data_IF_759240517195
#
_entry.id   IF_759240517195
#
_cell.length_a   1.000
_cell.length_b   1.000
_cell.length_c   1.000
_cell.angle_alpha   90.00
_cell.angle_beta   90.00
_cell.angle_gamma   90.00
#
_symmetry.space_group_name_H-M   'P 1'
#
loop_
_entity.id
_entity.type
_entity.pdbx_description
1 polymer ?
#
# COMPACT_ATOMS: atom_id res chain seq x y z
N UNK A 1 15.99 54.37 9.86
CA UNK A 1 16.69 53.50 9.42
C UNK A 1 16.74 52.24 9.69
N UNK A 2 17.77 52.40 10.98
CA UNK A 2 18.82 51.10 11.54
C UNK A 2 17.52 49.87 11.86
N UNK A 3 16.53 50.55 12.72
CA UNK A 3 15.90 49.42 13.67
C UNK A 3 14.54 48.25 12.71
N UNK A 4 14.34 48.82 11.31
CA UNK A 4 14.14 48.25 10.61
C UNK A 4 14.65 47.35 10.06
N UNK A 5 15.70 47.50 9.89
CA UNK A 5 17.42 46.20 8.95
C UNK A 5 17.17 45.14 10.32
N UNK A 6 17.23 45.61 11.24
CA UNK A 6 17.49 44.93 12.71
C UNK A 6 16.29 43.44 12.29
N UNK A 7 15.37 44.07 12.47
CA UNK A 7 13.99 43.41 12.89
C UNK A 7 13.92 42.50 11.36
N UNK A 8 14.11 42.88 10.39
CA UNK A 8 14.75 41.45 9.05
C UNK A 8 15.63 41.04 9.14
N UNK A 9 16.59 41.23 9.72
CA UNK A 9 18.07 40.22 10.27
C UNK A 9 17.19 39.34 11.30
N UNK A 10 16.85 40.18 12.39
CA UNK A 10 15.95 38.92 13.55
C UNK A 10 15.03 37.60 12.35
N UNK A 11 13.90 38.36 12.05
CA UNK A 11 12.72 37.55 11.88
C UNK A 11 13.68 36.33 10.17
N UNK A 12 15.14 36.46 9.97
CA UNK A 12 15.79 35.99 9.19
C UNK A 12 16.64 34.91 9.62
N UNK A 13 16.78 34.82 10.65
CA UNK A 13 17.32 34.27 11.68
C UNK A 13 16.63 33.27 12.46
N UNK A 14 15.00 33.27 12.68
CA UNK A 14 14.18 32.72 13.41
C UNK A 14 13.47 31.50 11.66
N UNK A 15 13.97 32.22 10.83
CA UNK A 15 13.51 31.51 9.45
C UNK A 15 14.35 30.18 9.23
N UNK A 16 15.88 30.17 10.00
CA UNK A 16 16.53 28.81 9.36
C UNK A 16 16.88 28.28 10.70
N UNK A 17 17.39 26.97 9.99
CA UNK A 17 17.48 25.74 11.44
C UNK A 17 18.90 26.01 11.85
N UNK A 18 19.48 25.54 12.72
CA UNK A 18 21.12 25.14 13.65
C UNK A 18 21.76 25.43 12.19
N UNK A 19 21.75 24.58 11.36
CA UNK A 19 22.37 24.77 9.93
C UNK A 19 22.69 25.33 9.09
N UNK A 20 21.32 26.38 8.97
CA UNK A 20 21.43 27.62 7.98
C UNK A 20 20.27 27.23 6.92
N UNK A 21 19.29 26.42 7.28
CA UNK A 21 18.73 25.91 5.85
C UNK A 21 17.24 26.75 6.55
N UNK A 22 16.78 27.19 5.62
CA UNK A 22 15.16 27.77 6.08
C UNK A 22 14.45 26.73 6.41
N UNK A 23 13.69 27.21 7.33
CA UNK A 23 12.89 26.09 8.43
C UNK A 23 11.52 26.06 7.34
N UNK A 24 11.26 24.92 6.86
CA UNK A 24 10.26 24.74 6.50
C UNK A 24 10.10 24.35 4.73
N UNK A 25 11.21 23.60 4.85
CA UNK A 25 11.21 23.22 3.40
C UNK A 25 10.85 21.72 3.17
N UNK A 26 10.26 20.97 4.49
CA UNK A 26 10.64 19.47 4.30
C UNK A 26 9.61 19.25 3.57
N UNK A 27 9.75 18.11 2.65
CA UNK A 27 8.30 17.84 1.88
C UNK A 27 8.40 16.27 2.25
N UNK A 28 7.13 15.56 2.01
CA UNK A 28 6.49 14.55 2.63
C UNK A 28 5.61 14.40 1.95
N UNK A 29 5.97 12.84 1.40
CA UNK A 29 5.18 12.08 0.90
C UNK A 29 4.11 10.91 1.09
N UNK A 30 2.83 10.45 0.97
CA UNK A 30 1.98 9.67 1.78
C UNK A 30 1.58 8.98 0.91
N UNK A 31 1.57 7.78 0.94
CA UNK A 31 1.64 6.71 0.25
C UNK A 31 0.14 5.34 0.32
N UNK A 32 -1.02 5.98 0.25
CA UNK A 32 -1.86 5.39 0.61
C UNK A 32 -1.92 3.86 -0.19
N UNK A 33 -2.43 2.73 0.62
CA UNK A 33 -2.68 1.91 -0.58
C UNK A 33 -3.14 0.26 0.20
N UNK A 34 -3.23 -0.74 0.10
CA UNK A 34 -4.21 -1.91 0.50
C UNK A 34 -2.65 -2.71 0.76
N UNK A 35 -1.96 -2.85 -0.89
CA UNK A 35 -0.77 -3.47 -0.13
C UNK A 35 -0.88 -5.10 -0.09
N UNK A 36 -1.27 -5.88 -0.91
CA UNK A 36 -1.77 -7.29 -0.53
C UNK A 36 -1.70 -8.01 -1.41
N UNK A 37 -0.79 -8.69 -2.33
CA UNK A 37 0.75 -8.17 -1.38
C UNK A 37 1.14 -6.96 -1.78
N UNK A 38 2.28 -6.32 -1.00
CA UNK A 38 3.42 -5.24 -2.09
C UNK A 38 4.05 -5.98 -2.94
N UNK A 39 4.53 -5.24 -4.18
CA UNK A 39 4.95 -5.82 -5.27
C UNK A 39 6.15 -4.80 -5.90
N UNK A 40 7.24 -4.93 -7.09
CA UNK A 40 7.67 -4.52 -7.29
C UNK A 40 7.24 -2.93 -8.23
N UNK A 41 6.29 -2.90 -8.35
CA UNK A 41 5.25 -1.85 -8.93
C UNK A 41 5.06 -1.00 -7.85
N UNK A 42 4.90 -1.37 -6.28
CA UNK A 42 4.60 -0.43 -5.55
C UNK A 42 6.03 0.07 -5.07
N UNK A 43 6.94 -0.59 -5.03
CA UNK A 43 8.14 -0.05 -4.89
C UNK A 43 9.05 0.70 -5.76
N UNK A 44 8.92 0.51 -6.91
CA UNK A 44 8.66 1.58 -8.07
C UNK A 44 8.21 3.12 -7.77
N UNK A 45 6.83 2.87 -7.57
CA UNK A 45 6.45 4.12 -7.14
C UNK A 45 6.98 4.58 -5.72
N UNK A 46 7.28 3.85 -5.02
CA UNK A 46 8.17 4.89 -3.59
C UNK A 46 9.25 5.47 -3.81
N UNK A 47 10.23 4.61 -4.98
CA UNK A 47 11.34 5.16 -5.63
C UNK A 47 10.88 6.44 -5.99
N UNK A 48 9.86 6.72 -6.72
CA UNK A 48 9.72 7.90 -7.12
C UNK A 48 9.68 9.10 -6.17
N UNK A 49 8.41 8.78 -5.70
CA UNK A 49 7.65 9.27 -4.47
C UNK A 49 9.53 9.96 -3.62
N UNK A 50 10.89 9.20 -3.39
CA UNK A 50 11.66 9.38 -2.76
C UNK A 50 12.55 10.15 -3.13
N UNK A 51 12.55 10.66 -4.79
CA UNK A 51 13.25 11.25 -5.68
C UNK A 51 12.48 12.78 -5.60
N UNK A 52 11.19 13.04 -4.62
CA UNK A 52 10.74 14.13 -4.82
C UNK A 52 10.23 14.75 -3.50
N UNK A 53 10.57 14.08 -2.24
CA UNK A 53 10.47 14.17 -0.73
C UNK A 53 11.65 13.54 0.15
N UNK A 54 11.85 14.38 0.79
CA UNK A 54 12.39 14.23 2.12
C UNK A 54 11.90 12.67 2.92
N UNK A 55 10.87 12.60 2.60
CA UNK A 55 10.34 11.65 3.82
C UNK A 55 9.26 10.70 2.62
N UNK A 56 9.32 9.66 2.86
CA UNK A 56 8.09 8.63 2.25
C UNK A 56 7.44 8.07 3.33
N UNK A 57 6.22 7.97 3.83
CA UNK A 57 4.98 6.95 4.56
C UNK A 57 4.31 6.50 3.82
N UNK A 58 4.31 5.29 3.75
CA UNK A 58 3.09 4.16 3.25
C UNK A 58 2.45 3.85 4.22
N UNK A 59 0.93 4.35 3.70
CA UNK A 59 0.36 3.89 4.73
C UNK A 59 -0.62 2.53 4.10
N UNK A 60 -0.08 1.21 5.33
CA UNK A 60 -0.97 0.22 4.65
C UNK A 60 -2.00 -0.13 5.46
N UNK A 61 -2.99 -0.63 4.63
CA UNK A 61 -4.49 -1.22 5.07
C UNK A 61 -4.73 -2.19 6.07
N UNK A 62 -5.28 -2.14 7.31
CA UNK A 62 -5.15 -2.97 8.01
C UNK A 62 -6.89 -4.14 7.91
N UNK A 63 -7.51 -3.82 7.23
CA UNK A 63 -9.02 -4.60 7.57
C UNK A 63 -8.85 -5.43 6.37
N UNK A 64 -9.17 -7.38 6.83
CA UNK A 64 -8.69 -8.24 6.20
C UNK A 64 -10.47 -8.25 4.98
N UNK A 65 -9.81 -8.12 3.76
CA UNK A 65 -10.82 -8.17 2.71
C UNK A 65 -11.00 -9.85 1.45
N UNK A 66 -12.27 -10.28 2.13
CA UNK A 66 -12.35 -11.42 0.84
C UNK A 66 -11.84 -11.37 -0.12
N UNK A 67 -11.93 -10.37 -0.95
CA UNK A 67 -11.14 -10.32 -2.28
C UNK A 67 -9.62 -9.93 -2.44
N UNK A 68 -8.47 -10.38 -1.09
CA UNK A 68 -7.64 -10.01 -0.71
C UNK A 68 -6.84 -11.25 -0.21
N UNK A 69 -7.07 -12.32 -0.70
CA UNK A 69 -7.20 -13.62 -0.40
C UNK A 69 -5.43 -14.62 -1.19
N UNK A 70 -5.46 -15.78 -0.05
CA UNK A 70 -4.54 -17.05 -1.12
C UNK A 70 -5.02 -17.71 -0.47
N UNK A 71 -5.42 -18.85 -1.34
CA UNK A 71 -5.73 -20.32 -0.87
C UNK A 71 -6.89 -20.00 0.23
N UNK A 72 -7.72 -19.09 -0.06
CA UNK A 72 -8.73 -19.04 0.76
C UNK A 72 -8.32 -18.10 2.04
N UNK A 73 -7.44 -17.64 2.66
CA UNK A 73 -6.72 -17.07 3.73
C UNK A 73 -6.32 -15.37 3.57
N UNK A 74 -6.84 -14.90 3.92
CA UNK A 74 -6.86 -13.48 3.49
C UNK A 74 -4.81 -12.77 4.41
N UNK A 75 -4.58 -12.19 3.17
CA UNK A 75 -3.22 -11.70 3.34
C UNK A 75 -3.28 -10.67 4.76
N UNK A 76 -2.57 -10.79 5.75
CA UNK A 76 -2.76 -9.83 7.28
C UNK A 76 -1.72 -8.71 6.43
N UNK A 77 -1.89 -7.54 7.77
CA UNK A 77 -1.13 -6.22 7.23
C UNK A 77 0.14 -6.93 7.82
N UNK A 78 0.46 -7.47 8.64
CA UNK A 78 2.13 -7.79 9.10
C UNK A 78 2.35 -9.14 7.34
N UNK A 79 1.94 -9.31 7.30
CA UNK A 79 2.65 -10.49 6.24
C UNK A 79 3.19 -9.29 4.89
N UNK A 80 1.90 -8.34 5.15
CA UNK A 80 2.43 -7.33 3.90
C UNK A 80 3.49 -6.22 4.24
N UNK A 81 3.64 -5.80 5.42
CA UNK A 81 5.05 -5.45 6.20
C UNK A 81 6.19 -5.81 5.74
N UNK A 82 6.05 -7.21 6.49
CA UNK A 82 7.39 -7.91 6.72
C UNK A 82 7.46 -8.04 4.57
N UNK A 83 6.55 -8.40 3.77
CA UNK A 83 6.93 -7.94 2.19
C UNK A 83 7.44 -6.77 1.70
N UNK A 84 7.29 -5.56 2.52
CA UNK A 84 7.85 -4.26 2.07
C UNK A 84 8.95 -4.27 2.61
N UNK A 85 9.49 -5.06 3.93
CA UNK A 85 10.45 -4.54 4.82
C UNK A 85 11.66 -5.46 3.33
N UNK A 86 11.33 -6.83 2.71
CA UNK A 86 12.03 -7.20 2.04
C UNK A 86 12.22 -6.57 0.93
N UNK A 87 11.37 -6.27 0.32
CA UNK A 87 11.18 -5.16 -1.25
C UNK A 87 12.25 -4.23 -0.71
N UNK A 88 11.86 -3.42 0.21
CA UNK A 88 12.91 -1.97 0.22
C UNK A 88 14.50 -2.50 1.18
N UNK A 89 14.53 -3.35 1.45
CA UNK A 89 16.06 -4.01 1.88
C UNK A 89 16.66 -4.31 0.35
N UNK A 90 15.86 -5.42 -0.01
CA UNK A 90 16.74 -5.51 -1.69
C UNK A 90 17.16 -4.19 -2.12
N UNK A 91 16.13 -3.64 -2.14
CA UNK A 91 16.32 -2.40 -3.19
C UNK A 91 17.07 -0.93 -2.38
N UNK A 92 18.42 -1.40 -1.36
CA UNK A 92 18.89 -0.53 -0.45
C UNK A 92 18.34 0.87 0.09
N UNK A 93 17.00 1.34 0.09
CA UNK A 93 15.96 1.98 0.62
C UNK A 93 15.46 1.97 1.67
N UNK A 94 15.76 2.70 2.73
CA UNK A 94 16.10 3.20 4.38
C UNK A 94 15.15 4.15 4.63
N UNK A 95 14.79 5.25 3.75
CA UNK A 95 14.19 6.81 4.23
C UNK A 95 12.46 6.38 3.93
N UNK A 96 12.17 5.46 4.18
CA UNK A 96 10.78 5.17 3.85
C UNK A 96 10.14 4.22 5.67
N UNK A 97 9.06 5.58 5.51
CA UNK A 97 8.60 4.28 6.84
C UNK A 97 7.02 3.74 6.59
N UNK A 98 6.97 2.60 7.30
CA UNK A 98 5.33 1.75 7.03
C UNK A 98 4.64 1.58 8.11
N UNK A 99 3.77 2.10 7.79
CA UNK A 99 2.38 2.84 8.98
C UNK A 99 1.32 1.52 8.06
N UNK A 100 0.86 1.19 9.97
CA UNK A 100 -0.45 0.60 9.37
C UNK A 100 -1.36 1.85 9.31
N UNK A 101 -2.37 1.57 8.25
CA UNK A 101 -3.44 2.68 8.43
C UNK A 101 -4.36 2.33 9.98
N UNK A 102 -4.41 3.47 10.46
CA UNK A 102 -5.33 3.62 12.12
C UNK A 102 -6.92 3.55 11.46
N UNK A 103 -7.25 3.87 10.53
CA UNK A 103 -8.86 3.82 9.53
C UNK A 103 -8.68 2.88 8.67
N UNK A 104 -9.90 1.84 8.81
CA UNK A 104 -10.38 1.07 7.70
C UNK A 104 -9.79 1.41 6.51
N UNK A 105 -10.30 2.83 5.72
CA UNK A 105 -9.11 3.01 4.37
C UNK A 105 -8.75 4.00 4.41
N UNK A 106 -7.10 3.56 3.91
CA UNK A 106 -5.80 4.24 4.17
C UNK A 106 -5.88 5.62 3.55
N UNK A 107 -6.54 5.91 2.63
CA UNK A 107 -7.10 7.36 2.00
C UNK A 107 -7.94 8.08 3.08
N UNK A 108 -8.55 7.84 4.00
CA UNK A 108 -9.58 8.33 5.08
C UNK A 108 -8.13 8.29 5.94
N UNK A 109 -7.12 7.63 6.41
CA UNK A 109 -6.17 8.02 7.11
C UNK A 109 -5.14 9.49 6.90
N UNK A 110 -4.80 9.15 5.41
CA UNK A 110 -4.42 10.32 4.96
C UNK A 110 -4.73 11.33 5.49
N UNK A 111 -6.13 11.70 5.22
CA UNK A 111 -6.27 13.17 5.94
C UNK A 111 -6.43 13.17 6.93
N UNK A 112 -5.69 12.64 7.93
CA UNK A 112 -4.97 12.49 9.37
C UNK A 112 -3.63 13.63 9.14
N UNK A 113 -3.14 13.56 8.24
CA UNK A 113 -1.76 13.98 7.96
C UNK A 113 -1.94 15.27 7.63
N UNK A 114 -3.08 15.30 7.08
CA UNK A 114 -3.06 16.69 6.26
C UNK A 114 -4.33 17.73 7.00
N UNK A 115 -5.31 17.49 7.61
CA UNK A 115 -5.78 18.38 8.67
C UNK A 115 -5.33 19.17 10.24
N UNK A 116 -6.27 20.02 10.61
CA UNK A 116 -6.03 20.60 11.38
C UNK A 116 -5.25 19.90 12.61
N UNK A 117 -5.16 19.01 12.79
CA UNK A 117 -4.43 17.96 13.68
C UNK A 117 -3.37 17.45 13.44
N UNK A 118 -3.24 17.68 12.07
CA UNK A 118 -1.63 17.25 11.55
C UNK A 118 -0.56 16.83 11.99
N UNK A 119 0.21 15.51 12.26
CA UNK A 119 1.55 15.66 13.46
C UNK A 119 2.43 16.11 12.60
N UNK A 120 2.79 16.95 11.10
CA UNK A 120 3.69 17.44 10.40
C UNK A 120 3.67 18.62 10.79
N UNK A 121 4.76 19.50 10.56
CA UNK A 121 5.28 20.57 11.17
C UNK A 121 5.09 21.87 10.18
N UNK A 122 4.69 23.15 10.76
CA UNK A 122 4.23 23.80 9.96
C UNK A 122 5.23 24.72 8.65
N UNK A 123 4.93 24.63 7.68
CA UNK A 123 5.86 24.87 6.43
C UNK A 123 5.94 23.46 5.46
N UNK A 124 5.84 22.15 5.89
CA UNK A 124 5.54 21.07 5.12
C UNK A 124 5.24 20.71 4.20
N UNK A 125 5.90 20.71 3.37
CA UNK A 125 5.09 20.50 1.76
C UNK A 125 4.63 18.77 1.63
N UNK A 126 3.65 18.75 1.21
CA UNK A 126 2.80 17.53 1.23
C UNK A 126 2.75 16.79 -0.03
N UNK A 127 2.99 15.86 -0.93
CA UNK A 127 2.74 14.90 -1.88
C UNK A 127 1.58 13.65 -1.48
N UNK A 128 0.20 13.68 -2.07
CA UNK A 128 -0.32 12.62 -1.48
C UNK A 128 -0.49 11.59 -2.91
N UNK A 129 0.47 10.57 -2.29
CA UNK A 129 0.85 9.49 -3.73
C UNK A 129 -0.64 9.32 -4.13
N UNK A 130 -0.49 9.36 -5.44
CA UNK A 130 -1.57 8.51 -6.80
C UNK A 130 -0.53 8.19 -7.93
N UNK A 131 -1.13 7.69 -8.91
CA UNK A 131 -0.41 7.17 -9.81
C UNK A 131 -1.57 7.90 -11.65
N UNK A 132 -0.42 7.47 -12.05
CA UNK A 132 -1.52 8.38 -13.53
C UNK A 132 -2.17 7.77 -14.02
N UNK A 133 -2.38 6.34 -13.98
CA UNK A 133 -3.05 5.45 -14.50
C UNK A 133 -4.58 5.36 -14.42
N UNK A 134 -5.11 5.59 -15.11
CA UNK A 134 -6.91 5.64 -14.94
C UNK A 134 -7.06 6.91 -14.19
N UNK A 135 -6.39 7.75 -13.76
CA UNK A 135 -6.32 9.33 -13.22
C UNK A 135 -6.58 9.04 -11.60
N UNK A 136 -6.26 8.04 -11.13
CA UNK A 136 -5.85 7.98 -9.40
C UNK A 136 -5.58 9.03 -8.70
N UNK A 137 -4.75 10.12 -9.53
CA UNK A 137 -4.78 11.16 -8.53
C UNK A 137 -5.88 12.29 -8.20
N UNK A 138 -6.95 11.74 -9.32
CA UNK A 138 -8.23 12.69 -9.05
C UNK A 138 -9.28 12.18 -8.01
N UNK A 139 -8.94 10.93 -7.20
CA UNK A 139 -9.69 10.67 -5.72
C UNK A 139 -9.03 11.77 -4.59
N UNK A 140 -8.12 13.07 -4.68
CA UNK A 140 -7.38 13.97 -4.30
C UNK A 140 -7.93 15.14 -4.52
N UNK A 141 -8.82 15.65 -5.15
CA UNK A 141 -9.38 16.69 -5.72
C UNK A 141 -10.08 17.71 -4.61
N UNK A 142 -10.48 16.90 -3.60
CA UNK A 142 -10.75 17.67 -2.87
C UNK A 142 -10.60 17.73 -1.59
N UNK A 143 -8.90 17.46 -1.16
CA UNK A 143 -8.02 17.43 -0.07
C UNK A 143 -7.63 19.03 0.01
N UNK A 144 -7.75 19.49 -1.31
CA UNK A 144 -7.41 20.95 -0.61
C UNK A 144 -7.98 21.80 0.24
N UNK A 145 -9.53 21.17 0.42
CA UNK A 145 -10.05 22.11 1.08
C UNK A 145 -10.26 21.62 2.43
N UNK A 146 -9.32 20.22 2.96
CA UNK A 146 -9.25 19.75 4.36
C UNK A 146 -7.77 20.25 4.84
N UNK A 147 -6.85 20.78 3.98
CA UNK A 147 -5.45 20.90 4.17
C UNK A 147 -5.31 22.04 5.34
N UNK A 148 -4.68 21.73 6.40
CA UNK A 148 -4.30 23.02 7.30
C UNK A 148 -3.53 23.80 6.99
N UNK A 149 -3.66 25.11 7.47
CA UNK A 149 -3.03 26.18 6.37
C UNK A 149 -2.06 26.31 6.73
N UNK A 150 -1.17 25.80 7.58
CA UNK A 150 0.17 25.89 8.11
C UNK A 150 0.83 24.80 6.61
N UNK A 151 0.59 24.18 6.38
CA UNK A 151 1.00 23.17 5.49
C UNK A 151 0.57 23.50 3.88
N UNK A 152 1.78 23.49 3.43
CA UNK A 152 1.30 23.27 1.59
C UNK A 152 1.34 21.80 0.87
N UNK A 153 -0.11 21.82 0.30
CA UNK A 153 -0.33 20.55 -0.71
C UNK A 153 -0.08 20.92 -2.00
N UNK A 154 1.13 19.97 -2.25
CA UNK A 154 1.54 20.14 -3.95
C UNK A 154 0.75 19.30 -4.47
N UNK A 155 0.12 20.27 -6.34
CA UNK A 155 -0.94 19.67 -6.94
C UNK A 155 -0.85 17.53 -7.09
N UNK A 156 -1.66 17.31 -7.14
CA UNK A 156 -1.76 15.78 -6.91
C UNK A 156 -1.74 15.74 -8.92
N UNK A 157 -2.10 16.59 -9.58
CA UNK A 157 -1.83 16.09 -10.90
C UNK A 157 -0.66 16.66 -11.60
N UNK A 158 0.53 16.88 -10.75
CA UNK A 158 2.17 17.26 -10.94
C UNK A 158 2.59 16.45 -10.29
N UNK A 159 2.52 15.88 -9.20
CA UNK A 159 2.92 14.99 -8.27
C UNK A 159 2.92 13.42 -8.72
N UNK A 160 1.89 13.17 -9.49
CA UNK A 160 1.89 11.74 -9.52
C UNK A 160 2.60 10.70 -10.57
N UNK A 161 2.79 9.58 -9.99
CA UNK A 161 3.76 9.21 -10.28
C UNK A 161 3.37 8.01 -11.63
N UNK A 162 4.45 7.48 -12.78
CA UNK A 162 3.87 6.76 -14.00
C UNK A 162 4.17 5.56 -13.17
N UNK A 163 3.29 4.67 -12.93
CA UNK A 163 3.63 3.42 -12.72
C UNK A 163 4.74 2.62 -13.38
N UNK A 164 5.51 1.49 -13.31
CA UNK A 164 5.99 0.41 -13.92
C UNK A 164 5.17 -0.55 -14.70
N UNK A 165 5.56 -0.89 -15.70
CA UNK A 165 5.85 -2.20 -16.17
C UNK A 165 6.10 -3.39 -15.72
N UNK A 166 5.96 -4.41 -15.80
CA UNK A 166 6.98 -5.43 -15.42
C UNK A 166 7.72 -5.94 -16.56
N UNK A 167 8.55 -6.99 -16.54
CA UNK A 167 9.40 -6.81 -18.37
C UNK A 167 8.77 -7.64 -19.41
N UNK A 168 7.53 -8.29 -18.79
CA UNK A 168 6.93 -8.89 -19.81
C UNK A 168 6.33 -7.79 -20.67
N UNK A 169 6.13 -6.54 -20.36
CA UNK A 169 5.24 -5.02 -21.12
C UNK A 169 4.05 -4.81 -20.11
N UNK A 170 3.50 -5.94 -19.67
CA UNK A 170 2.55 -5.75 -18.78
C UNK A 170 2.36 -5.02 -17.32
N UNK A 171 1.23 -4.32 -16.90
CA UNK A 171 1.34 -3.77 -15.54
C UNK A 171 1.11 -4.50 -14.39
N UNK A 172 2.00 -3.87 -13.51
CA UNK A 172 2.39 -4.80 -12.38
C UNK A 172 0.35 -5.01 -12.03
N UNK A 173 0.11 -6.26 -11.16
CA UNK A 173 -1.12 -6.11 -10.51
C UNK A 173 -1.16 -7.43 -9.40
N UNK A 174 -1.50 -6.39 -8.13
CA UNK A 174 -1.32 -7.72 -6.74
C UNK A 174 -2.38 -8.79 -6.84
N UNK A 175 -3.55 -8.45 -8.11
CA UNK A 175 -4.15 -9.74 -8.74
C UNK A 175 -3.63 -11.04 -8.75
N UNK A 176 -2.52 -10.61 -10.23
CA UNK A 176 -1.98 -11.92 -10.82
C UNK A 176 -0.75 -11.91 -9.81
N UNK A 177 -0.34 -11.33 -9.20
CA UNK A 177 0.92 -11.66 -8.07
C UNK A 177 0.35 -13.00 -7.16
N UNK A 178 -1.26 -12.51 -7.08
CA UNK A 178 -2.15 -13.64 -5.78
C UNK A 178 -2.28 -15.00 -6.73
N UNK A 179 -2.80 -15.17 -8.27
CA UNK A 179 -2.93 -16.06 -9.04
C UNK A 179 -1.45 -17.08 -8.79
N UNK A 180 -0.22 -16.52 -9.46
CA UNK A 180 0.70 -16.90 -9.64
C UNK A 180 0.99 -17.45 -8.13
N UNK A 181 0.81 -17.13 -7.32
CA UNK A 181 1.79 -17.86 -5.82
C UNK A 181 0.62 -19.14 -5.44
N UNK A 182 -1.08 -18.74 -5.68
CA UNK A 182 -1.76 -19.79 -5.88
C UNK A 182 -1.24 -21.05 -6.37
N UNK A 183 -0.87 -20.57 -7.77
CA UNK A 183 -0.84 -21.88 -8.97
C UNK A 183 0.69 -22.61 -8.87
N UNK A 184 1.24 -22.28 -7.89
CA UNK A 184 2.67 -22.18 -7.58
C UNK A 184 3.71 -22.44 -8.67
N UNK A 185 3.17 -20.98 -9.18
CA UNK A 185 4.12 -20.26 -10.49
C UNK A 185 4.75 -19.64 -9.90
N UNK A 186 6.19 -19.71 -11.06
CA UNK A 186 7.21 -18.43 -10.51
C UNK A 186 7.20 -16.98 -10.56
N UNK A 187 6.60 -16.25 -9.07
CA UNK A 187 6.40 -14.82 -9.28
C UNK A 187 7.64 -14.07 -9.17
N UNK A 188 8.64 -14.12 -9.92
CA UNK A 188 10.15 -13.18 -9.06
C UNK A 188 9.89 -11.98 -10.25
N UNK A 189 8.50 -12.28 -10.72
CA UNK A 189 8.73 -10.66 -12.07
C UNK A 189 8.16 -9.72 -10.86
N UNK A 190 7.28 -10.22 -9.61
CA UNK A 190 6.83 -9.33 -8.65
C UNK A 190 7.58 -9.09 -7.82
N UNK A 191 8.29 -9.94 -7.34
CA UNK A 191 8.93 -9.34 -5.98
C UNK A 191 10.27 -9.49 -6.42
N UNK A 192 10.86 -10.15 -7.60
CA UNK A 192 12.69 -9.78 -7.79
C UNK A 192 13.12 -11.68 -7.84
N UNK A 193 13.97 -11.35 -8.45
CA UNK A 193 14.69 -12.62 -8.70
C UNK A 193 15.16 -13.61 -7.22
N UNK A 194 14.45 -14.78 -7.05
CA UNK A 194 14.47 -15.97 -6.58
C UNK A 194 13.52 -15.94 -4.92
N UNK A 195 13.27 -14.12 -5.18
CA UNK A 195 12.16 -14.36 -4.00
C UNK A 195 10.76 -14.64 -4.03
N UNK A 196 10.30 -15.51 -4.61
CA UNK A 196 8.72 -16.60 -5.18
C UNK A 196 9.15 -16.98 -3.48
N UNK A 197 9.85 -18.12 -3.53
CA UNK A 197 9.67 -18.91 -1.93
C UNK A 197 9.69 -17.92 -0.96
N UNK A 198 10.52 -17.03 -0.86
CA UNK A 198 10.65 -15.70 0.61
C UNK A 198 9.29 -15.58 0.62
N UNK A 199 8.70 -14.88 -0.37
CA UNK A 199 7.29 -14.49 -0.13
C UNK A 199 5.93 -15.41 0.11
N UNK A 200 6.44 -16.76 -0.32
CA UNK A 200 5.65 -17.73 -0.13
C UNK A 200 5.69 -17.93 1.35
N UNK A 201 6.57 -18.28 1.61
CA UNK A 201 7.03 -18.42 3.38
C UNK A 201 6.48 -17.81 4.19
N UNK A 202 6.40 -16.62 3.96
CA UNK A 202 6.12 -15.15 4.41
C UNK A 202 4.19 -15.32 4.91
N UNK A 203 3.63 -15.79 3.81
CA UNK A 203 2.70 -15.88 3.40
C UNK A 203 1.74 -16.86 3.92
N UNK A 204 2.61 -17.78 4.34
CA UNK A 204 2.52 -19.05 4.96
C UNK A 204 1.95 -20.31 4.28
N UNK A 205 2.29 -20.12 2.93
CA UNK A 205 1.72 -20.98 1.57
C UNK A 205 2.26 -22.51 1.51
N UNK A 206 3.43 -22.67 1.99
CA UNK A 206 4.49 -23.74 1.63
C UNK A 206 3.84 -25.11 3.00
N UNK A 207 3.26 -24.30 4.39
CA UNK A 207 2.72 -25.84 4.96
C UNK A 207 1.57 -26.12 4.72
N UNK A 208 0.61 -25.43 3.61
CA UNK A 208 -0.67 -25.67 2.98
C UNK A 208 -0.46 -26.67 1.96
N UNK A 209 0.55 -26.51 1.36
CA UNK A 209 1.02 -28.16 0.25
C UNK A 209 1.00 -29.13 0.56
N UNK A 210 1.98 -29.24 2.06
CA UNK A 210 2.33 -30.53 2.81
C UNK A 210 0.95 -31.14 3.33
N UNK A 211 0.03 -29.86 3.96
CA UNK A 211 -1.32 -30.59 4.25
C UNK A 211 -1.97 -31.17 3.43
N UNK A 212 -1.94 -30.19 2.23
CA UNK A 212 -3.08 -31.06 1.12
C UNK A 212 -2.26 -32.11 0.53
N UNK A 213 -1.21 -32.40 0.17
CA UNK A 213 -0.53 -33.58 -0.28
C UNK A 213 -0.51 -34.46 1.10
N UNK A 214 -0.51 -34.87 2.01
CA UNK A 214 -0.76 -35.57 2.69
C UNK A 214 -2.27 -36.11 3.07
N UNK A 215 -3.08 -34.99 2.81
CA UNK A 215 -4.41 -35.70 2.71
C UNK A 215 -4.92 -36.22 1.54
N UNK A 216 -3.88 -36.11 0.56
CA UNK A 216 -4.28 -36.85 -0.57
C UNK A 216 -3.61 -38.13 -0.96
N UNK A 217 -2.83 -38.45 0.05
CA UNK A 217 -1.55 -39.40 0.03
C UNK A 217 -2.38 -40.70 0.96
N UNK A 218 -3.43 -40.39 2.08
CA UNK A 218 -4.59 -41.63 2.52
C UNK A 218 -4.93 -42.35 2.01
N UNK A 219 -4.56 -43.36 1.02
CA UNK A 219 -5.51 -44.51 1.48
C UNK A 219 -6.32 -44.92 1.90
N UNK A 220 -8.18 -44.67 1.18
CA UNK A 220 -8.80 -44.88 2.16
C UNK A 220 -9.50 -46.62 2.06
N UNK A 221 -8.58 -47.50 2.57
CA UNK A 221 -9.35 -48.93 2.32
C UNK A 221 -10.40 -48.99 2.90
N UNK A 222 -11.25 -49.00 2.44
CA UNK A 222 -12.70 -49.61 2.16
C UNK A 222 -13.53 -49.29 4.02
N UNK A 223 -14.62 -48.98 3.52
CA UNK A 223 -16.16 -49.04 3.66
C UNK A 223 -16.91 -49.20 2.53
N UNK A 224 -17.45 -50.06 2.16
CA UNK A 224 -18.76 -49.67 0.63
C UNK A 224 -19.73 -49.49 2.07
N UNK A 225 -20.81 -48.76 2.17
CA UNK A 225 -21.88 -48.51 2.11
C UNK A 225 -22.66 -47.18 0.83
N UNK A 226 -23.71 -47.71 0.67
CA UNK A 226 -24.56 -46.64 -0.22
C UNK A 226 -25.46 -46.07 0.07
N UNK A 227 -25.00 -44.19 1.06
CA UNK A 227 -25.50 -43.79 1.47
C UNK A 227 -26.43 -43.32 0.04
N UNK A 228 -28.26 -43.05 0.41
CA UNK A 228 -29.12 -42.60 -0.14
C UNK A 228 -29.03 -40.99 -0.74
N UNK A 229 -28.52 -40.66 -2.29
CA UNK A 229 -29.01 -39.18 -2.59
C UNK A 229 -29.99 -38.24 -2.52
N UNK A 230 -30.62 -38.00 -0.94
CA UNK A 230 -31.11 -36.77 -0.91
C UNK A 230 -31.38 -35.54 -1.86
N UNK A 231 -31.68 -35.42 -3.25
CA UNK A 231 -31.91 -34.67 -4.13
C UNK A 231 -32.09 -33.00 -2.70
N UNK A 232 -31.69 -32.11 -3.24
CA UNK A 232 -31.36 -30.86 -2.48
C UNK A 232 -32.56 -30.29 -3.20
N UNK A 233 -33.53 -29.63 -2.99
CA UNK A 233 -34.36 -28.79 -4.02
C UNK A 233 -33.60 -27.41 -3.67
N UNK A 234 -33.22 -26.97 -5.62
CA UNK A 234 -32.87 -25.61 -5.26
C UNK A 234 -34.15 -24.79 -5.11
N UNK A 235 -33.91 -23.62 -4.02
CA UNK A 235 -35.11 -22.38 -3.70
C UNK A 235 -34.49 -21.28 -4.70
N UNK A 236 -35.90 -21.30 -5.23
CA UNK A 236 -35.72 -19.67 -6.38
C UNK A 236 -35.13 -18.61 -5.40
N UNK A 237 -33.79 -17.78 -5.82
CA UNK A 237 -33.87 -16.45 -5.27
C UNK A 237 -34.58 -15.81 -6.52
N UNK A 238 -36.10 -14.83 -6.08
CA UNK A 238 -36.69 -14.10 -6.59
C UNK A 238 -37.31 -13.36 -5.17
N UNK A 239 -36.82 -12.28 -5.39
CA UNK A 239 -37.66 -11.35 -4.04
C UNK A 239 -36.37 -10.75 -3.19
N UNK A 240 -35.98 -9.79 -4.12
CA UNK A 240 -35.14 -8.43 -3.58
C UNK A 240 -34.57 -7.69 -4.43
N UNK A 241 -35.44 -6.79 -5.24
CA UNK A 241 -35.57 -5.72 -5.79
C UNK A 241 -36.90 -4.72 -5.59
N UNK A 242 -37.15 -3.94 -4.67
CA UNK A 242 -37.94 -3.30 -4.40
C UNK A 242 -37.57 -2.63 -3.22
N UNK A 243 -36.91 -1.52 -2.59
CA UNK A 243 -36.95 -0.51 -1.92
C UNK A 243 -35.24 0.15 -1.31
N UNK A 244 -35.08 1.06 -1.37
CA UNK A 244 -34.19 2.49 -1.82
C UNK A 244 -33.28 3.11 -2.65
#
# INVERSE_FOLDING_TARGET
MSKLYDSIEELIIELEDEDGDPVGGRTVAIIPGAFKPPHLGHLDMVRQYAEQADEVIVLISSPLRASRVILGQPISTRKSMEIWEMLLDDAGISDVKLEVSPKPSPVAATYDYIDENSPLEPGTKIILGASQKGGDFKRWRSAAKYVNPALELLPPEETAVIPANRPSGEPYSATDARKMLEQDENADEFFGEGRTETVRSILGLDSQIDEMSAMAGGAVQGYGAPLGTKKRKKKKQSEYNELY
#
